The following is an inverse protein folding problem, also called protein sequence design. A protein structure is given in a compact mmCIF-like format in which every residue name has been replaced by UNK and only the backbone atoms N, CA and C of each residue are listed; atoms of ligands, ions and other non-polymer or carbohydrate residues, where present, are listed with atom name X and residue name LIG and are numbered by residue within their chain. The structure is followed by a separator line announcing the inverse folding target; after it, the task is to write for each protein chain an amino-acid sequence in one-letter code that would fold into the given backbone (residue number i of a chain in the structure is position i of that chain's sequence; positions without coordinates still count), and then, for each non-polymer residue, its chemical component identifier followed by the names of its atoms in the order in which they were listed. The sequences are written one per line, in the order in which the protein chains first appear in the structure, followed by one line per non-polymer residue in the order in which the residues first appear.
data_IF_172388584051
#
_entry.id   IF_172388584051
#
_cell.length_a   1.000
_cell.length_b   1.000
_cell.length_c   1.000
_cell.angle_alpha   90.00
_cell.angle_beta   90.00
_cell.angle_gamma   90.00
#
_symmetry.space_group_name_H-M   'P 1'
#
loop_
_entity.id
_entity.type
_entity.pdbx_description
1 polymer ?
#
# COMPACT_ATOMS: atom_id res chain seq x y z
N UNK A 1 -17.23 11.28 -4.46
CA UNK A 1 -16.83 12.67 -4.58
C UNK A 1 -15.53 12.77 -5.47
N UNK A 2 -15.79 13.87 -6.58
CA UNK A 2 -14.91 14.00 -7.49
C UNK A 2 -13.30 14.00 -7.01
N UNK A 3 -12.07 13.65 -7.16
CA UNK A 3 -11.12 13.82 -7.49
C UNK A 3 -10.54 14.02 -8.80
N UNK A 4 -9.87 15.24 -8.90
CA UNK A 4 -8.71 15.93 -9.62
C UNK A 4 -7.74 16.14 -9.36
N UNK A 5 -6.99 15.65 -10.88
CA UNK A 5 -5.14 15.39 -11.33
C UNK A 5 -4.74 17.29 -10.74
N UNK A 6 -5.47 18.32 -10.42
CA UNK A 6 -4.92 19.39 -9.47
C UNK A 6 -5.04 19.16 -8.43
N UNK A 7 -5.97 18.41 -7.48
CA UNK A 7 -5.86 18.23 -6.15
C UNK A 7 -5.08 17.10 -5.84
N UNK A 8 -4.42 16.17 -6.80
CA UNK A 8 -4.07 15.23 -6.47
C UNK A 8 -1.72 15.81 -6.58
N UNK A 9 -2.38 16.60 -7.38
CA UNK A 9 -0.71 17.50 -7.56
C UNK A 9 -0.40 18.45 -5.95
N UNK A 10 -1.21 19.27 -5.77
CA UNK A 10 -1.39 19.66 -4.67
C UNK A 10 -0.84 18.62 -3.56
N UNK A 11 -1.37 17.74 -3.53
CA UNK A 11 -1.32 16.31 -2.10
C UNK A 11 0.36 15.54 -2.49
N UNK A 12 0.78 15.82 -3.18
CA UNK A 12 2.32 16.05 -3.83
C UNK A 12 2.52 14.47 -4.74
N UNK A 13 1.52 14.03 -5.35
CA UNK A 13 1.47 13.36 -6.92
C UNK A 13 2.17 13.93 -7.81
N UNK A 14 3.35 13.39 -8.13
CA UNK A 14 4.10 13.82 -9.76
C UNK A 14 2.76 14.15 -11.22
N UNK A 15 3.43 14.69 -12.19
CA UNK A 15 2.62 13.98 -13.55
C UNK A 15 3.27 12.88 -13.73
N UNK A 16 4.55 12.06 -13.38
CA UNK A 16 4.65 11.13 -13.68
C UNK A 16 3.86 9.63 -13.01
N UNK A 17 3.06 10.31 -11.93
CA UNK A 17 2.40 9.33 -10.85
C UNK A 17 1.08 9.34 -12.20
N UNK A 18 0.73 10.66 -11.98
CA UNK A 18 -0.84 10.57 -12.57
C UNK A 18 -0.89 9.75 -13.91
N UNK A 19 0.04 10.10 -14.84
CA UNK A 19 0.64 9.35 -16.30
C UNK A 19 0.40 7.87 -15.75
N UNK A 20 0.93 7.17 -15.02
CA UNK A 20 1.14 5.84 -14.94
C UNK A 20 -0.21 5.71 -14.51
N UNK A 21 -1.68 6.52 -13.94
CA UNK A 21 -2.49 6.04 -13.55
C UNK A 21 -3.42 6.44 -14.60
N UNK A 22 -3.17 6.95 -15.60
CA UNK A 22 -3.98 7.39 -16.60
C UNK A 22 -3.57 6.27 -17.67
N UNK A 23 -2.90 6.10 -18.04
CA UNK A 23 -2.12 4.93 -19.11
C UNK A 23 -3.15 3.27 -18.52
N UNK A 24 -3.16 3.80 -17.37
CA UNK A 24 -4.10 1.84 -16.89
C UNK A 24 -5.25 2.17 -17.36
N UNK A 25 -5.78 3.55 -16.39
CA UNK A 25 -7.80 3.66 -17.25
C UNK A 25 -7.82 3.58 -18.70
N UNK A 26 -7.33 4.07 -19.19
CA UNK A 26 -6.94 4.09 -21.37
C UNK A 26 -7.00 2.66 -21.40
N UNK A 27 -6.16 1.78 -20.54
CA UNK A 27 -6.27 0.51 -20.78
C UNK A 27 -7.16 -1.00 -20.16
N UNK A 28 -7.66 -0.27 -19.15
CA UNK A 28 -9.09 -0.88 -18.14
C UNK A 28 -10.31 -0.42 -18.05
N UNK A 29 -10.02 0.93 -18.68
CA UNK A 29 -11.41 1.77 -17.64
C UNK A 29 -11.34 2.12 -16.37
N UNK A 30 -12.69 3.01 -16.01
CA UNK A 30 -12.65 3.50 -14.91
C UNK A 30 -12.20 5.09 -14.72
N UNK A 31 -12.22 5.57 -13.66
CA UNK A 31 -11.71 6.41 -13.57
C UNK A 31 -11.03 6.65 -12.27
N UNK A 32 -10.38 8.44 -12.85
CA UNK A 32 -9.51 9.02 -11.34
C UNK A 32 -9.52 8.61 -9.95
N UNK A 33 -10.76 8.78 -9.25
CA UNK A 33 -11.62 8.56 -8.47
C UNK A 33 -11.39 7.31 -7.46
N UNK A 34 -12.06 6.04 -8.65
CA UNK A 34 -11.81 4.72 -8.36
C UNK A 34 -10.47 4.07 -8.40
N UNK A 35 -9.88 5.08 -9.19
CA UNK A 35 -8.56 4.41 -9.17
C UNK A 35 -7.70 4.42 -7.76
N UNK A 36 -7.69 5.58 -7.23
CA UNK A 36 -7.19 6.22 -6.18
C UNK A 36 -7.82 5.92 -4.99
N UNK A 37 -8.99 5.43 -4.91
CA UNK A 37 -9.81 4.73 -3.87
C UNK A 37 -9.45 3.26 -3.67
N UNK A 38 -9.04 2.52 -4.96
CA UNK A 38 -8.41 1.42 -5.19
C UNK A 38 -7.00 1.12 -4.18
N UNK A 39 -6.07 2.23 -4.74
CA UNK A 39 -4.84 2.32 -4.40
C UNK A 39 -4.88 2.64 -2.99
N UNK A 40 -5.69 3.33 -2.26
CA UNK A 40 -5.67 3.48 -0.79
C UNK A 40 -6.03 2.53 -0.03
N UNK A 41 -7.21 1.28 -0.54
CA UNK A 41 -7.43 0.25 0.00
C UNK A 41 -6.44 -0.88 -0.19
N UNK A 42 -5.78 -0.79 -1.37
CA UNK A 42 -4.71 -1.25 -1.26
C UNK A 42 -3.43 -1.83 -0.65
N UNK A 43 -3.02 0.20 0.07
CA UNK A 43 -2.30 0.19 0.81
C UNK A 43 -2.88 0.22 2.42
N UNK A 44 -4.34 0.32 3.09
CA UNK A 44 -4.37 -0.20 4.32
C UNK A 44 -4.50 -1.84 4.32
N UNK A 45 -5.14 -2.62 3.37
CA UNK A 45 -5.11 -3.83 3.29
C UNK A 45 -3.40 -4.72 3.69
N UNK A 46 -1.68 -3.65 2.94
CA UNK A 46 -0.83 -3.77 3.32
C UNK A 46 -0.88 -3.52 4.57
N UNK A 47 -1.28 -2.27 5.03
CA UNK A 47 -0.67 -2.21 6.89
C UNK A 47 -1.41 -2.70 7.83
N UNK A 48 -2.93 -3.67 7.13
CA UNK A 48 -3.32 -5.00 7.96
C UNK A 48 -2.16 -6.20 7.90
N UNK A 49 -1.74 -6.03 6.95
CA UNK A 49 -0.98 -7.70 6.86
C UNK A 49 0.21 -7.27 7.61
N UNK A 50 1.15 -6.12 7.36
CA UNK A 50 1.97 -5.76 8.36
C UNK A 50 1.82 -5.89 9.45
N UNK A 51 0.92 -5.52 10.24
CA UNK A 51 0.44 -5.72 11.34
C UNK A 51 0.12 -6.89 12.23
N UNK A 52 -0.30 -8.10 11.17
CA UNK A 52 -0.97 -9.64 11.63
C UNK A 52 0.60 -10.15 11.47
N UNK A 53 1.56 -9.83 10.20
CA UNK A 53 2.67 -10.26 10.76
C UNK A 53 3.81 -9.84 11.85
N UNK A 54 3.74 -8.93 12.26
CA UNK A 54 4.23 -8.51 13.51
C UNK A 54 3.86 -9.07 14.68
N UNK A 55 2.24 -9.24 14.59
CA UNK A 55 2.01 -10.33 15.74
C UNK A 55 2.50 -11.73 15.91
N UNK A 56 2.32 -12.09 14.55
CA UNK A 56 2.72 -13.54 14.46
C UNK A 56 4.18 -13.54 15.07
N UNK A 57 4.72 -12.32 15.01
CA UNK A 57 6.91 -12.53 14.95
C UNK A 57 6.78 -12.36 16.33
N UNK A 58 5.97 -11.82 17.02
CA UNK A 58 5.50 -11.01 18.70
C UNK A 58 5.61 -12.38 19.31
N UNK A 59 4.53 -13.11 18.57
CA UNK A 59 4.23 -14.65 19.72
C UNK A 59 5.38 -15.41 19.54
N UNK A 60 6.10 -15.49 18.12
CA UNK A 60 7.36 -16.25 17.79
C UNK A 60 8.45 -16.41 18.75
N UNK A 61 8.30 -14.35 19.24
CA UNK A 61 9.85 -14.27 20.21
C UNK A 61 9.51 -14.60 21.78
N UNK A 62 8.08 -14.63 21.25
CA UNK A 62 7.46 -15.13 23.12
C UNK A 62 7.36 -16.50 23.57
N UNK A 63 7.20 -17.37 22.76
CA UNK A 63 6.79 -19.14 22.59
C UNK A 63 8.06 -19.80 21.93
N UNK A 64 8.60 -19.59 21.19
CA UNK A 64 9.55 -20.27 20.18
C UNK A 64 10.87 -19.88 20.65
N UNK A 65 11.78 -21.17 19.89
CA UNK A 65 13.17 -21.09 20.09
C UNK A 65 14.07 -20.27 18.84
N UNK A 66 15.30 -20.31 19.00
CA UNK A 66 16.11 -19.09 18.27
C UNK A 66 16.01 -20.12 16.99
N UNK A 67 15.92 -20.97 16.76
CA UNK A 67 16.44 -21.14 15.05
C UNK A 67 14.82 -21.14 14.46
N UNK A 68 13.93 -21.40 15.18
CA UNK A 68 12.59 -20.66 14.33
C UNK A 68 12.08 -19.54 14.75
N UNK A 69 12.67 -18.49 15.49
CA UNK A 69 12.28 -17.13 15.32
C UNK A 69 13.40 -16.44 14.18
N UNK A 70 14.45 -17.19 13.99
CA UNK A 70 15.14 -16.45 13.01
C UNK A 70 14.45 -16.71 11.77
N UNK A 71 13.74 -18.16 11.47
CA UNK A 71 13.31 -18.94 10.20
C UNK A 71 12.29 -18.09 9.82
N UNK A 72 11.61 -18.17 10.92
CA UNK A 72 9.90 -17.28 10.80
C UNK A 72 10.54 -16.03 10.70
N UNK A 73 10.85 -15.25 11.07
CA UNK A 73 11.29 -14.14 11.11
C UNK A 73 11.86 -13.55 9.54
N UNK A 74 13.08 -14.26 9.08
CA UNK A 74 12.95 -14.70 7.79
C UNK A 74 11.84 -14.71 6.70
N UNK A 75 11.07 -15.11 6.96
CA UNK A 75 10.18 -16.24 6.14
C UNK A 75 9.23 -14.71 5.91
N UNK A 76 8.72 -14.38 7.25
CA UNK A 76 7.57 -13.10 7.17
C UNK A 76 7.83 -11.32 6.85
N UNK A 77 9.60 -11.36 6.58
CA UNK A 77 10.32 -10.35 5.99
C UNK A 77 9.82 -10.52 4.51
N UNK A 78 10.63 -11.41 3.91
CA UNK A 78 10.16 -12.09 2.52
C UNK A 78 9.06 -11.97 1.78
N UNK A 79 8.25 -12.39 2.88
CA UNK A 79 6.52 -12.18 2.45
C UNK A 79 5.50 -10.88 2.42
N UNK A 80 6.19 -10.48 3.40
CA UNK A 80 5.79 -8.46 3.47
C UNK A 80 6.40 -7.89 2.09
N UNK A 81 7.66 -8.09 1.61
CA UNK A 81 8.38 -7.52 0.73
C UNK A 81 7.83 -7.67 -0.83
N UNK A 82 7.45 -9.39 -0.69
CA UNK A 82 6.82 -9.66 -2.06
C UNK A 82 5.04 -9.06 -2.05
N UNK A 83 4.35 -8.91 -0.86
CA UNK A 83 3.00 -8.38 -1.00
C UNK A 83 3.12 -6.61 -1.33
N UNK A 84 4.07 -6.08 -0.45
CA UNK A 84 4.47 -4.39 -0.99
C UNK A 84 5.02 -4.16 -2.26
N UNK A 85 5.55 -5.42 -3.04
CA UNK A 85 6.03 -5.10 -4.64
C UNK A 85 5.31 -5.46 -5.84
N UNK A 86 3.95 -6.17 -5.18
CA UNK A 86 2.94 -6.95 -6.23
C UNK A 86 2.19 -6.04 -6.70
N UNK A 87 2.06 -4.65 -6.26
CA UNK A 87 0.67 -3.40 -6.24
C UNK A 87 2.23 -2.35 -6.61
N UNK A 88 1.75 -1.06 -7.03
CA UNK A 88 2.83 -0.15 -6.67
C UNK A 88 2.63 0.74 -5.41
N UNK A 89 3.32 0.23 -4.95
CA UNK A 89 3.54 0.74 -3.25
C UNK A 89 3.38 2.41 -3.19
N UNK A 90 4.19 2.77 -4.17
CA UNK A 90 4.49 4.57 -3.98
C UNK A 90 2.90 4.81 -3.92
N UNK A 91 2.44 4.61 -5.15
CA UNK A 91 0.73 4.72 -5.47
C UNK A 91 -0.12 4.51 -4.99
N UNK A 92 0.03 3.41 -3.56
CA UNK A 92 -0.53 2.76 -3.34
C UNK A 92 -0.60 4.32 -1.91
N UNK A 93 0.59 3.96 -1.32
CA UNK A 93 0.73 4.89 -0.21
C UNK A 93 0.28 6.56 -0.26
N UNK A 94 0.80 7.32 -1.54
CA UNK A 94 0.48 8.27 -2.12
C UNK A 94 -0.94 8.58 -1.84
N UNK A 95 -2.04 7.50 -2.62
CA UNK A 95 -3.25 7.72 -2.18
C UNK A 95 -3.74 7.49 -1.00
N UNK A 96 -3.30 6.41 -0.19
CA UNK A 96 -3.82 6.65 1.12
C UNK A 96 -3.65 8.05 2.18
N UNK A 97 -2.71 8.71 1.97
CA UNK A 97 -2.20 9.99 2.57
C UNK A 97 -2.84 11.26 2.36
N UNK A 98 -2.95 11.14 0.71
CA UNK A 98 -4.36 12.26 0.23
C UNK A 98 -5.35 11.97 1.16
N UNK A 99 -6.12 11.05 1.11
CA UNK A 99 -7.20 10.23 1.90
C UNK A 99 -7.34 10.76 3.40
N UNK A 100 -6.22 10.41 4.07
CA UNK A 100 -5.75 10.78 5.56
C UNK A 100 -5.62 12.23 5.65
N UNK A 101 -4.83 13.02 4.78
CA UNK A 101 -4.68 14.47 4.93
C UNK A 101 -6.29 15.26 4.57
N UNK A 102 -7.00 14.66 3.79
CA UNK A 102 -8.20 15.12 3.34
C UNK A 102 -9.22 15.03 4.37
N UNK A 103 -9.33 13.98 5.14
CA UNK A 103 -10.31 13.70 6.23
C UNK A 103 -9.95 14.22 7.63
N UNK A 104 -8.89 14.89 7.50
CA UNK A 104 -7.81 16.12 8.95
C UNK A 104 -8.83 17.39 8.38
#
# INVERSE_FOLDING_TARGET
MIVSESELLKSGFTDADLKKIKNNLESYGGTLDEAVVDLKNRFRMLLWTVSACTLVFIFLLSFSTKPYILGGGLSLLIGIVLVTFIQPPVLAWKSWRYWRLKKA
#
